data_IF_732180378111
#
_entry.id   IF_732180378111
#
_cell.length_a   1.000
_cell.length_b   1.000
_cell.length_c   1.000
_cell.angle_alpha   90.00
_cell.angle_beta   90.00
_cell.angle_gamma   90.00
#
_symmetry.space_group_name_H-M   'P 1'
#
loop_
_entity.id
_entity.type
_entity.pdbx_description
1 polymer ?
#
# COMPACT_ATOMS: atom_id res chain seq x y z
N UNK A 1 -81.33 -5.50 6.60
CA UNK A 1 -80.53 -4.10 5.54
C UNK A 1 -79.31 -3.54 5.94
N UNK A 2 -78.59 -4.20 7.08
CA UNK A 2 -77.33 -3.41 7.64
C UNK A 2 -76.42 -3.45 7.01
N UNK A 3 -76.29 -4.04 6.16
CA UNK A 3 -74.72 -3.64 5.39
C UNK A 3 -73.89 -2.54 5.00
N UNK A 4 -75.16 -2.12 3.83
CA UNK A 4 -74.56 -0.24 3.48
C UNK A 4 -74.64 0.58 4.55
N UNK A 5 -74.41 0.14 5.96
CA UNK A 5 -74.19 0.58 7.07
C UNK A 5 -72.60 1.13 7.43
N UNK A 6 -71.79 -0.04 6.62
CA UNK A 6 -70.33 -0.56 6.98
C UNK A 6 -69.71 0.26 5.95
N UNK A 7 -70.14 1.30 4.86
CA UNK A 7 -69.48 1.88 3.99
C UNK A 7 -69.49 3.52 3.96
N UNK A 8 -68.69 4.39 3.66
CA UNK A 8 -68.97 5.61 3.46
C UNK A 8 -69.71 6.37 2.34
N UNK A 9 -69.80 7.25 2.26
CA UNK A 9 -70.81 7.85 1.18
C UNK A 9 -69.89 7.80 -0.53
N UNK A 10 -69.01 8.13 -0.40
CA UNK A 10 -67.97 7.71 -1.39
C UNK A 10 -68.27 6.04 -1.98
N UNK A 11 -68.25 5.07 -0.79
CA UNK A 11 -68.38 3.51 -1.38
C UNK A 11 -69.45 3.37 -2.03
N UNK A 12 -70.86 4.49 -1.67
CA UNK A 12 -71.58 4.23 -2.13
C UNK A 12 -72.30 4.92 -3.54
N UNK A 13 -71.71 5.67 -3.77
CA UNK A 13 -71.43 6.77 -5.05
C UNK A 13 -70.71 5.15 -6.16
N UNK A 14 -69.87 4.82 -5.52
CA UNK A 14 -69.06 3.76 -6.62
C UNK A 14 -69.70 2.86 -6.51
N UNK A 15 -70.50 1.98 -5.54
CA UNK A 15 -71.63 1.38 -5.59
C UNK A 15 -72.85 1.52 -6.67
N UNK A 16 -73.02 2.68 -6.46
CA UNK A 16 -74.35 3.26 -7.63
C UNK A 16 -74.09 3.06 -9.04
N UNK A 17 -72.62 3.58 -9.35
CA UNK A 17 -71.84 3.70 -10.57
C UNK A 17 -71.86 2.36 -10.62
N UNK A 18 -71.60 1.46 -10.03
CA UNK A 18 -71.13 0.08 -10.60
C UNK A 18 -72.48 -0.91 -11.19
N UNK A 19 -73.81 -0.51 -10.35
CA UNK A 19 -75.02 -0.70 -10.09
C UNK A 19 -75.69 0.22 -11.98
N UNK A 20 -74.88 0.59 -12.73
CA UNK A 20 -75.32 1.69 -13.44
C UNK A 20 -76.96 2.84 -12.94
N UNK A 21 -76.63 3.21 -12.16
CA UNK A 21 -77.90 3.91 -11.31
C UNK A 21 -77.35 5.49 -11.68
N UNK A 22 -78.15 6.13 -11.47
CA UNK A 22 -78.31 7.78 -11.92
C UNK A 22 -78.55 8.08 -10.72
N UNK A 23 -77.74 8.61 -10.24
CA UNK A 23 -77.68 9.94 -8.84
C UNK A 23 -77.24 10.74 -9.05
N UNK A 24 -77.80 11.73 -8.06
CA UNK A 24 -76.84 13.30 -7.97
C UNK A 24 -76.04 12.97 -6.82
N UNK A 25 -74.79 13.62 -6.80
CA UNK A 25 -73.55 13.92 -6.11
C UNK A 25 -74.15 15.08 -4.35
N UNK A 26 -75.25 15.81 -4.72
CA UNK A 26 -75.78 16.45 -3.45
C UNK A 26 -76.77 15.36 -2.71
N UNK A 27 -76.97 14.18 -3.21
CA UNK A 27 -78.15 12.97 -2.63
C UNK A 27 -77.22 12.53 -1.44
N UNK A 28 -78.38 12.57 -0.18
CA UNK A 28 -77.60 12.03 0.98
C UNK A 28 -77.10 10.48 1.05
N UNK A 29 -76.33 9.82 2.11
CA UNK A 29 -76.27 8.62 2.55
C UNK A 29 -77.72 7.86 2.69
N UNK A 30 -78.59 8.33 2.99
CA UNK A 30 -80.10 7.69 3.37
C UNK A 30 -80.80 7.59 1.75
N UNK A 31 -81.00 8.80 1.22
CA UNK A 31 -81.46 8.76 -0.38
C UNK A 31 -80.53 7.96 -1.25
N UNK A 32 -79.29 7.64 -1.43
CA UNK A 32 -78.56 6.68 -1.88
C UNK A 32 -78.87 5.37 -1.80
N UNK A 33 -79.34 5.19 -0.32
CA UNK A 33 -79.51 3.25 0.15
C UNK A 33 -80.74 3.60 -0.48
N UNK A 34 -81.94 4.25 -0.34
CA UNK A 34 -83.32 4.02 -0.99
C UNK A 34 -83.40 3.88 -2.27
N UNK A 35 -82.32 5.17 -2.69
CA UNK A 35 -82.34 4.48 -4.33
C UNK A 35 -81.45 2.97 -4.87
N UNK A 36 -80.97 2.37 -4.10
CA UNK A 36 -79.95 1.27 -4.23
C UNK A 36 -80.55 0.14 -3.86
N UNK A 37 -81.49 0.20 -3.00
CA UNK A 37 -82.39 -0.89 -2.86
C UNK A 37 -83.31 -1.16 -3.55
N UNK A 38 -84.37 0.27 -3.56
CA UNK A 38 -85.36 0.31 -4.89
C UNK A 38 -84.68 0.04 -6.52
N UNK A 39 -83.92 -0.13 -6.67
CA UNK A 39 -83.55 -0.54 -8.41
C UNK A 39 -84.62 -2.06 -8.78
N UNK A 40 -84.64 -2.01 -10.15
CA UNK A 40 -85.81 -2.75 -10.54
C UNK A 40 -85.05 -4.34 -10.55
N UNK A 41 -83.69 -4.27 -10.50
CA UNK A 41 -82.40 -5.53 -10.44
C UNK A 41 -82.33 -5.60 -8.95
N UNK A 42 -82.80 -4.90 -8.21
CA UNK A 42 -82.20 -5.38 -6.90
C UNK A 42 -81.61 -7.08 -6.46
N UNK A 43 -80.46 -7.43 -6.69
CA UNK A 43 -80.01 -8.24 -5.58
C UNK A 43 -79.13 -8.46 -4.58
N UNK A 44 -79.60 -8.63 -3.48
CA UNK A 44 -78.80 -8.14 -1.97
C UNK A 44 -77.44 -8.95 -1.78
N UNK A 45 -77.34 -10.17 -2.53
CA UNK A 45 -76.14 -11.05 -2.50
C UNK A 45 -75.15 -10.35 -3.22
N UNK A 46 -75.43 -10.13 -4.71
CA UNK A 46 -74.42 -9.23 -5.62
C UNK A 46 -73.96 -8.50 -5.10
N UNK A 47 -75.12 -7.29 -4.49
CA UNK A 47 -74.60 -5.82 -4.36
C UNK A 47 -73.81 -6.11 -3.01
N UNK A 48 -74.25 -6.95 -2.09
CA UNK A 48 -73.27 -6.78 -0.81
C UNK A 48 -71.87 -7.05 -0.94
N UNK A 49 -71.67 -8.15 -2.32
CA UNK A 49 -70.51 -8.67 -2.69
C UNK A 49 -69.46 -7.33 -3.04
N UNK A 50 -70.25 -6.83 -4.23
CA UNK A 50 -69.93 -5.62 -4.38
C UNK A 50 -69.19 -4.52 -3.39
N UNK A 51 -70.48 -4.11 -2.62
CA UNK A 51 -70.19 -3.27 -1.55
C UNK A 51 -69.06 -3.60 -0.76
N UNK A 52 -68.83 -5.27 -0.41
CA UNK A 52 -67.61 -5.54 0.52
C UNK A 52 -66.49 -5.50 -0.08
N UNK A 53 -66.35 -5.85 -1.77
CA UNK A 53 -65.36 -5.11 -2.35
C UNK A 53 -64.70 -3.89 -2.47
N UNK A 54 -65.96 -2.51 -2.93
CA UNK A 54 -65.68 -1.64 -2.43
C UNK A 54 -64.87 -0.91 -1.40
N UNK A 55 -65.58 -1.44 -0.16
CA UNK A 55 -65.09 -0.91 1.26
C UNK A 55 -63.74 -1.71 1.38
N UNK A 56 -63.09 -3.01 1.32
CA UNK A 56 -62.32 -3.48 1.32
C UNK A 56 -60.90 -3.48 -0.06
N UNK A 57 -61.31 -2.39 -0.91
CA UNK A 57 -60.55 -1.74 -1.93
C UNK A 57 -59.97 -0.30 -1.39
N UNK A 58 -60.66 0.33 -0.41
CA UNK A 58 -60.89 2.07 -0.04
C UNK A 58 -60.04 1.37 1.17
N UNK A 59 -59.91 0.67 1.73
CA UNK A 59 -59.29 0.40 2.73
C UNK A 59 -58.05 0.18 2.86
N UNK A 60 -57.83 -1.10 1.84
CA UNK A 60 -56.46 -1.42 1.21
C UNK A 60 -55.34 -0.21 0.64
N UNK A 61 -56.21 0.98 -0.01
CA UNK A 61 -55.68 2.02 -1.14
C UNK A 61 -55.33 2.46 0.54
N UNK A 62 -56.09 3.08 1.32
CA UNK A 62 -55.74 3.87 2.64
C UNK A 62 -54.37 3.62 3.31
N UNK A 63 -54.71 1.87 3.38
CA UNK A 63 -53.35 1.42 4.11
C UNK A 63 -52.11 1.62 3.65
N UNK A 64 -52.32 1.18 1.90
CA UNK A 64 -50.58 1.69 1.02
C UNK A 64 -50.76 2.75 1.21
N UNK A 65 -51.41 3.78 1.16
CA UNK A 65 -51.05 5.64 0.96
C UNK A 65 -50.19 5.44 2.36
N UNK A 66 -50.67 5.05 3.55
CA UNK A 66 -50.04 5.45 4.80
C UNK A 66 -48.84 4.42 4.54
N UNK A 67 -48.49 3.30 4.38
CA UNK A 67 -47.26 2.50 4.55
C UNK A 67 -46.04 3.14 3.53
N UNK A 68 -46.73 3.37 2.54
CA UNK A 68 -46.13 4.78 1.29
C UNK A 68 -45.64 5.73 2.05
N UNK A 69 -46.23 6.74 2.95
CA UNK A 69 -45.81 8.05 3.77
C UNK A 69 -45.05 7.48 4.90
N UNK A 70 -44.68 6.15 5.23
CA UNK A 70 -44.02 5.92 6.10
C UNK A 70 -42.78 5.75 5.94
N UNK A 71 -42.79 5.01 4.34
CA UNK A 71 -41.43 4.80 4.07
C UNK A 71 -41.05 5.66 3.01
N UNK A 72 -41.62 6.77 3.03
CA UNK A 72 -41.00 7.87 2.60
C UNK A 72 -40.23 8.59 3.24
N UNK A 73 -40.50 9.27 4.78
CA UNK A 73 -40.46 9.46 6.17
C UNK A 73 -39.12 8.71 6.52
N UNK A 74 -39.10 7.55 6.14
CA UNK A 74 -37.93 6.60 6.52
C UNK A 74 -36.74 7.28 5.62
N UNK A 75 -37.20 7.01 4.36
CA UNK A 75 -35.87 7.35 3.20
C UNK A 75 -35.54 9.07 3.63
N UNK A 76 -36.20 9.40 3.96
CA UNK A 76 -35.80 10.82 4.43
C UNK A 76 -34.91 11.43 5.37
N UNK A 77 -35.18 10.31 6.37
CA UNK A 77 -34.14 10.47 7.81
C UNK A 77 -33.16 9.27 7.41
N UNK A 78 -33.24 8.38 6.63
CA UNK A 78 -31.74 8.20 6.21
C UNK A 78 -31.07 8.59 5.75
N UNK A 79 -31.32 9.09 4.57
CA UNK A 79 -30.79 10.33 3.70
C UNK A 79 -30.09 11.79 4.89
N UNK A 80 -30.70 12.17 5.64
CA UNK A 80 -30.63 13.20 6.70
C UNK A 80 -29.54 12.19 7.27
N UNK A 81 -29.60 11.26 7.81
CA UNK A 81 -28.35 10.60 9.06
C UNK A 81 -27.03 10.40 7.63
N UNK A 82 -27.22 9.86 6.69
CA UNK A 82 -25.86 9.74 5.68
C UNK A 82 -25.31 11.27 6.02
N UNK A 83 -26.13 11.94 5.47
CA UNK A 83 -25.60 13.55 5.21
C UNK A 83 -25.04 13.87 6.38
N UNK A 84 -25.03 13.59 7.53
CA UNK A 84 -24.35 14.31 8.89
C UNK A 84 -23.36 13.35 9.37
N UNK A 85 -23.30 12.08 8.80
CA UNK A 85 -21.69 10.79 8.81
C UNK A 85 -21.02 11.54 8.09
N UNK A 86 -21.72 12.02 6.76
CA UNK A 86 -20.68 12.80 5.55
C UNK A 86 -20.11 13.81 6.24
N UNK A 87 -20.12 14.91 6.96
CA UNK A 87 -20.01 16.43 7.35
C UNK A 87 -19.19 15.28 8.40
N UNK A 88 -19.73 14.77 9.02
CA UNK A 88 -18.40 14.32 10.94
C UNK A 88 -17.18 14.04 10.29
N UNK A 89 -17.06 13.00 8.50
CA UNK A 89 -15.88 12.41 8.22
C UNK A 89 -15.35 13.42 7.66
N UNK A 90 -15.78 14.25 7.43
CA UNK A 90 -15.20 15.62 6.25
C UNK A 90 -14.37 16.61 7.30
N UNK A 91 -15.31 16.72 8.71
CA UNK A 91 -14.72 17.49 9.55
C UNK A 91 -13.62 16.60 9.89
N UNK A 92 -13.35 15.17 10.72
CA UNK A 92 -12.46 14.83 11.20
C UNK A 92 -11.23 14.91 9.68
N UNK A 93 -11.63 14.76 8.82
CA UNK A 93 -10.64 15.04 7.76
C UNK A 93 -9.51 16.26 7.77
N UNK A 94 -10.51 17.26 8.02
CA UNK A 94 -9.94 18.51 8.31
C UNK A 94 -8.86 18.11 8.82
N UNK A 95 -9.45 18.19 10.47
CA UNK A 95 -8.30 18.23 11.64
C UNK A 95 -7.49 17.31 11.81
N UNK A 96 -7.12 16.28 10.81
CA UNK A 96 -6.39 15.34 10.35
C UNK A 96 -5.41 16.24 9.90
N UNK A 97 -6.08 17.15 8.80
CA UNK A 97 -5.12 17.57 7.67
C UNK A 97 -4.52 18.26 9.03
N UNK A 98 -5.20 19.34 9.21
CA UNK A 98 -4.18 20.49 10.04
C UNK A 98 -3.30 19.97 11.12
N UNK A 99 -3.66 19.15 11.84
CA UNK A 99 -2.75 18.53 13.01
C UNK A 99 -1.42 17.83 12.02
N UNK A 100 -1.30 17.30 11.19
CA UNK A 100 -0.35 17.16 10.05
C UNK A 100 0.59 18.83 9.88
N UNK A 101 -0.35 19.50 8.86
CA UNK A 101 0.16 20.44 8.75
C UNK A 101 1.11 21.12 10.44
N UNK A 102 0.60 21.37 11.25
CA UNK A 102 0.84 21.94 12.58
C UNK A 102 2.33 20.90 13.10
N UNK A 103 2.28 19.70 12.54
CA UNK A 103 3.04 18.37 12.77
C UNK A 103 4.63 18.89 11.94
N UNK A 104 4.17 18.73 10.79
CA UNK A 104 5.23 19.40 9.28
C UNK A 104 5.76 21.11 9.86
N UNK A 105 4.96 21.85 10.50
CA UNK A 105 5.52 23.36 10.80
C UNK A 105 6.57 22.77 12.09
N UNK A 106 6.11 22.59 12.71
CA UNK A 106 7.38 21.86 14.43
C UNK A 106 8.53 21.72 13.55
N UNK A 107 8.17 20.52 13.05
CA UNK A 107 9.20 19.36 12.47
C UNK A 107 10.33 20.57 11.98
N UNK A 108 9.93 21.64 10.66
CA UNK A 108 10.63 22.62 10.39
C UNK A 108 10.97 23.50 11.40
N UNK A 109 10.87 24.11 11.83
CA UNK A 109 11.02 25.38 13.09
C UNK A 109 11.97 24.58 14.02
N UNK A 110 11.85 23.33 14.25
CA UNK A 110 13.23 22.61 14.94
C UNK A 110 14.51 22.21 14.56
N UNK A 111 14.09 22.24 12.87
CA UNK A 111 15.29 21.74 11.69
C UNK A 111 15.79 23.27 12.10
N UNK A 112 15.31 24.47 11.74
CA UNK A 112 15.92 25.59 11.44
C UNK A 112 16.24 26.03 12.64
N UNK A 113 15.99 25.98 14.17
CA UNK A 113 17.17 26.04 15.29
C UNK A 113 17.79 24.83 15.73
N UNK A 114 18.04 23.81 14.91
CA UNK A 114 19.32 22.94 14.74
C UNK A 114 20.31 23.69 13.95
N UNK A 115 19.58 23.87 12.60
CA UNK A 115 20.88 24.96 11.66
C UNK A 115 21.17 26.07 12.31
N UNK A 116 20.47 26.67 13.10
CA UNK A 116 21.07 28.02 13.73
C UNK A 116 22.09 27.92 14.89
N UNK A 117 21.68 26.49 15.64
CA UNK A 117 22.50 25.95 16.20
C UNK A 117 24.44 25.48 16.03
N UNK A 118 24.01 25.18 14.96
CA UNK A 118 24.75 24.41 14.52
C UNK A 118 25.83 25.42 13.17
N UNK A 119 25.26 26.75 12.94
CA UNK A 119 26.13 28.02 12.46
C UNK A 119 26.49 28.51 13.46
N UNK A 120 25.96 29.24 14.85
CA UNK A 120 26.47 29.67 16.03
C UNK A 120 27.54 28.76 16.34
N UNK A 121 28.08 27.72 16.23
CA UNK A 121 28.80 26.86 16.76
C UNK A 121 29.90 26.31 15.86
N UNK A 122 29.78 26.69 14.68
CA UNK A 122 30.55 26.97 13.43
C UNK A 122 31.19 28.58 13.89
N UNK A 123 30.49 29.69 14.00
CA UNK A 123 31.07 31.23 14.40
C UNK A 123 32.40 30.63 15.18
N UNK A 124 32.16 29.85 16.44
CA UNK A 124 32.64 29.77 18.13
C UNK A 124 34.15 29.11 17.47
N UNK A 125 33.42 28.26 16.57
CA UNK A 125 34.56 27.15 15.83
C UNK A 125 36.18 28.16 15.31
N UNK A 126 35.58 29.18 13.88
CA UNK A 126 36.33 29.59 13.66
C UNK A 126 37.04 30.96 14.38
N UNK A 127 35.84 31.26 15.56
CA UNK A 127 37.16 32.13 16.67
C UNK A 127 37.97 31.57 17.88
N UNK A 128 38.37 30.32 17.21
CA UNK A 128 39.01 29.52 18.42
C UNK A 128 40.15 28.34 17.88
N UNK A 129 41.02 28.73 17.78
CA UNK A 129 42.48 27.66 17.60
C UNK A 129 42.77 27.84 16.27
N UNK A 130 44.06 28.70 15.94
CA UNK A 130 45.26 27.90 15.39
C UNK A 130 45.73 26.40 16.03
N UNK A 131 45.56 25.19 15.48
CA UNK A 131 46.41 24.49 15.98
C UNK A 131 46.22 23.14 15.40
N UNK A 132 47.35 22.80 14.33
CA UNK A 132 47.12 21.31 13.52
C UNK A 132 47.35 20.27 14.13
N UNK A 133 46.55 19.20 14.52
CA UNK A 133 46.08 18.36 15.14
C UNK A 133 44.85 17.49 14.87
N UNK A 134 43.67 18.08 14.09
CA UNK A 134 42.46 17.63 14.00
C UNK A 134 42.25 17.17 12.63
N UNK A 135 43.08 17.08 11.78
CA UNK A 135 42.72 17.03 10.88
C UNK A 135 42.71 15.43 10.32
N UNK A 136 42.67 14.67 10.88
CA UNK A 136 42.33 13.06 10.45
C UNK A 136 40.83 12.08 10.92
N UNK A 137 41.25 12.83 12.09
CA UNK A 137 39.24 12.60 13.00
C UNK A 137 38.30 13.35 12.00
N UNK A 138 38.33 14.71 11.90
CA UNK A 138 37.11 15.75 11.09
C UNK A 138 36.90 14.55 10.00
N UNK A 139 37.72 14.44 9.23
CA UNK A 139 37.70 13.84 7.48
C UNK A 139 36.83 12.57 7.52
N UNK A 140 37.07 11.77 8.79
CA UNK A 140 35.84 10.43 8.33
C UNK A 140 34.77 11.23 8.92
N UNK A 141 34.38 11.64 9.78
CA UNK A 141 33.06 12.44 9.97
C UNK A 141 32.22 13.08 9.26
N UNK A 142 32.85 13.71 8.09
CA UNK A 142 32.40 14.33 7.01
C UNK A 142 31.56 13.14 5.92
N UNK A 143 32.65 12.58 5.35
CA UNK A 143 31.96 11.57 4.53
C UNK A 143 31.41 9.99 4.72
N UNK A 144 30.83 9.77 6.07
CA UNK A 144 29.98 9.43 6.37
C UNK A 144 28.73 9.43 6.55
N UNK A 145 28.70 11.55 7.09
CA UNK A 145 27.41 12.06 6.35
C UNK A 145 26.89 11.96 4.84
N UNK A 146 27.53 11.86 4.45
CA UNK A 146 27.79 11.48 2.70
C UNK A 146 27.34 10.37 1.66
N UNK A 147 27.95 9.60 2.08
CA UNK A 147 27.84 8.32 1.56
C UNK A 147 27.64 7.10 3.04
N UNK A 148 25.90 6.58 2.52
CA UNK A 148 26.09 5.29 3.42
C UNK A 148 26.89 3.83 3.80
N UNK A 149 27.41 3.26 5.02
CA UNK A 149 28.05 2.15 4.82
C UNK A 149 27.60 1.04 3.80
N UNK A 150 28.63 0.48 3.18
CA UNK A 150 28.12 -0.46 2.18
C UNK A 150 27.80 -1.52 2.49
N UNK A 151 26.35 -1.69 2.26
CA UNK A 151 25.78 -3.32 2.22
C UNK A 151 26.48 -3.85 1.32
N UNK A 152 26.30 -5.34 1.58
CA UNK A 152 26.99 -6.74 0.65
C UNK A 152 25.96 -6.52 -0.52
N UNK A 153 24.20 -6.38 -0.28
CA UNK A 153 23.50 -6.33 -1.70
C UNK A 153 23.95 -5.11 -2.61
N UNK A 154 25.04 -4.15 -1.97
CA UNK A 154 24.66 -2.93 -3.32
C UNK A 154 25.66 -3.83 -4.03
N UNK A 155 25.96 -3.11 -5.41
CA UNK A 155 26.86 -2.95 -6.22
C UNK A 155 28.10 -2.33 -6.34
N UNK A 156 29.32 -2.74 -5.64
CA UNK A 156 30.14 -2.51 -5.63
C UNK A 156 30.88 -1.41 -6.68
N UNK A 157 30.19 -1.51 -7.95
CA UNK A 157 31.17 -1.07 -8.66
C UNK A 157 30.46 0.10 -8.79
N UNK A 158 29.23 0.77 -8.57
CA UNK A 158 28.54 1.89 -8.49
C UNK A 158 28.88 2.55 -7.19
N UNK A 159 28.80 1.94 -6.19
CA UNK A 159 29.40 2.55 -4.76
C UNK A 159 30.66 3.15 -4.72
N UNK A 160 31.30 2.21 -5.62
CA UNK A 160 32.92 2.71 -5.71
C UNK A 160 32.98 4.06 -6.62
N UNK A 161 32.41 4.00 -7.79
CA UNK A 161 31.96 5.57 -8.38
C UNK A 161 31.41 6.54 -7.51
N UNK A 162 30.55 6.59 -6.51
CA UNK A 162 29.29 7.41 -6.02
C UNK A 162 30.91 7.98 -4.95
N UNK A 163 31.35 7.26 -4.38
CA UNK A 163 32.84 7.53 -3.47
C UNK A 163 33.90 8.24 -3.84
N UNK A 164 34.28 8.02 -5.17
CA UNK A 164 35.41 8.56 -6.25
C UNK A 164 34.60 10.04 -6.37
N UNK A 165 33.44 10.32 -6.91
CA UNK A 165 32.19 11.34 -6.64
C UNK A 165 32.32 12.51 -5.82
N UNK A 166 32.45 11.97 -4.70
CA UNK A 166 32.23 12.41 -3.60
C UNK A 166 33.44 12.81 -2.93
N UNK A 167 34.50 11.83 -2.74
CA UNK A 167 35.77 12.26 -2.45
C UNK A 167 36.22 13.24 -3.38
N UNK A 168 36.26 13.43 -4.95
CA UNK A 168 36.87 14.87 -5.38
C UNK A 168 35.92 15.69 -5.01
N UNK A 169 34.62 15.24 -4.40
CA UNK A 169 33.73 16.78 -4.26
C UNK A 169 34.12 17.49 -3.16
N UNK A 170 34.85 16.87 -2.09
CA UNK A 170 35.02 17.34 -1.14
C UNK A 170 36.71 17.54 -0.75
N UNK A 171 37.39 17.16 -1.66
CA UNK A 171 39.10 17.55 -2.12
C UNK A 171 39.53 16.72 -1.42
N UNK A 172 39.47 15.51 -1.02
CA UNK A 172 40.29 14.74 -0.31
C UNK A 172 41.56 14.21 -1.12
N UNK A 173 42.31 14.29 -0.18
CA UNK A 173 43.75 13.83 -0.82
C UNK A 173 43.65 12.03 -1.02
N UNK A 174 44.29 11.73 -1.96
CA UNK A 174 44.29 10.08 -2.72
C UNK A 174 44.78 9.42 -1.87
N UNK A 175 45.62 9.54 -0.70
CA UNK A 175 46.31 8.98 0.20
C UNK A 175 45.24 8.46 1.31
N UNK A 176 44.17 9.62 1.03
CA UNK A 176 43.59 9.28 2.82
C UNK A 176 42.16 9.00 1.98
N UNK A 177 42.10 8.46 0.89
CA UNK A 177 40.65 7.88 0.20
C UNK A 177 40.23 6.32 0.74
N UNK A 178 41.50 5.31 0.79
CA UNK A 178 41.67 4.09 1.47
C UNK A 178 41.26 3.76 2.94
N UNK A 179 41.57 5.06 3.60
CA UNK A 179 41.39 4.95 5.36
C UNK A 179 39.94 4.99 5.03
N UNK A 180 39.09 6.36 4.19
CA UNK A 180 38.12 6.93 4.38
C UNK A 180 36.77 5.36 4.01
N UNK A 181 37.41 4.79 2.90
CA UNK A 181 37.05 3.68 1.95
C UNK A 181 36.51 2.81 3.25
N UNK A 182 37.83 2.07 3.94
CA UNK A 182 37.89 1.40 4.86
C UNK A 182 36.91 1.71 6.41
N UNK A 183 36.80 2.96 6.67
CA UNK A 183 35.52 3.39 7.70
C UNK A 183 34.22 3.15 7.36
N UNK A 184 33.58 2.92 5.90
CA UNK A 184 32.59 2.94 5.22
C UNK A 184 32.01 1.17 5.15
N UNK A 185 33.41 0.33 4.85
CA UNK A 185 33.02 -1.03 4.22
C UNK A 185 32.73 -1.95 5.78
N UNK A 186 31.98 -2.98 5.54
CA UNK A 186 31.77 -4.30 6.45
C UNK A 186 33.01 -4.88 6.90
N UNK A 187 33.12 -5.29 8.34
CA UNK A 187 34.07 -5.70 8.54
C UNK A 187 34.75 -6.99 7.36
N UNK A 188 33.98 -7.68 6.56
CA UNK A 188 34.22 -8.76 6.03
C UNK A 188 35.26 -8.10 4.44
N UNK A 189 34.97 -6.87 3.94
CA UNK A 189 35.25 -6.50 3.25
C UNK A 189 36.87 -5.80 3.48
N UNK A 190 36.69 -4.95 4.49
CA UNK A 190 38.41 -4.18 5.36
C UNK A 190 38.72 -5.91 5.54
N UNK A 191 38.81 -6.84 6.15
CA UNK A 191 39.57 -7.95 6.02
C UNK A 191 40.27 -8.36 5.02
N UNK A 192 39.54 -8.46 3.76
CA UNK A 192 40.45 -8.56 2.51
C UNK A 192 41.18 -7.87 2.29
N UNK A 193 41.17 -6.54 2.10
CA UNK A 193 42.29 -4.96 2.17
C UNK A 193 43.18 -5.33 3.16
N UNK A 194 43.22 -5.98 4.33
CA UNK A 194 43.98 -6.15 5.33
C UNK A 194 45.13 -7.50 4.89
N UNK A 195 44.67 -8.14 4.37
CA UNK A 195 45.40 -9.41 3.86
C UNK A 195 46.49 -9.02 2.85
N UNK A 196 46.14 -7.86 1.95
CA UNK A 196 47.19 -7.34 0.68
C UNK A 196 48.48 -6.76 1.84
N UNK A 197 49.83 -6.48 0.87
CA UNK A 197 51.17 -5.79 1.41
C UNK A 197 50.61 -4.16 1.93
N UNK A 198 51.00 -3.78 2.80
CA UNK A 198 50.75 -2.71 3.03
C UNK A 198 50.89 -1.07 1.74
N UNK A 199 51.86 -1.46 1.66
CA UNK A 199 51.68 -0.64 -0.16
C UNK A 199 51.25 -0.66 -1.26
N UNK A 200 50.56 -2.17 -1.03
CA UNK A 200 49.40 -2.35 -2.14
C UNK A 200 47.86 -1.91 -1.25
N UNK A 201 47.17 -1.88 0.13
CA UNK A 201 46.69 -1.61 0.64
C UNK A 201 46.20 -0.19 0.64
N UNK A 202 47.16 0.48 0.90
CA UNK A 202 46.97 1.84 0.68
C UNK A 202 47.08 2.38 -0.67
N UNK A 203 46.82 1.87 -2.09
CA UNK A 203 46.86 2.27 -3.37
C UNK A 203 45.46 2.46 -3.37
N UNK A 204 44.62 3.09 -3.09
CA UNK A 204 42.94 3.20 -4.15
C UNK A 204 43.02 2.70 -5.83
N UNK A 205 43.74 2.73 -6.65
CA UNK A 205 43.48 2.32 -7.97
C UNK A 205 43.72 0.68 -7.45
N UNK A 206 44.45 -0.16 -6.33
CA UNK A 206 44.81 -1.31 -6.50
C UNK A 206 43.63 -2.12 -5.70
N UNK A 207 43.19 -1.12 -4.16
CA UNK A 207 41.99 -1.69 -3.78
C UNK A 207 40.56 -1.51 -4.48
N UNK A 208 40.48 -0.74 -5.17
CA UNK A 208 39.63 -0.68 -6.69
C UNK A 208 39.43 -1.72 -7.41
N UNK A 209 40.41 -2.26 -7.84
CA UNK A 209 40.76 -3.32 -8.70
C UNK A 209 40.39 -4.85 -7.96
N UNK A 210 41.30 -4.28 -6.81
CA UNK A 210 40.79 -5.91 -5.79
C UNK A 210 39.11 -6.11 -5.60
N UNK A 211 38.28 -4.85 -4.75
CA UNK A 211 37.32 -5.01 -4.85
C UNK A 211 36.32 -5.10 -5.77
N UNK A 212 36.29 -4.76 -7.07
CA UNK A 212 36.05 -4.90 -8.59
C UNK A 212 36.53 -6.30 -8.63
N UNK A 213 37.64 -6.56 -8.84
CA UNK A 213 38.07 -8.40 -9.41
C UNK A 213 36.99 -9.41 -8.24
N UNK A 214 36.87 -8.89 -6.65
CA UNK A 214 36.20 -9.67 -5.52
C UNK A 214 34.24 -9.66 -5.76
N UNK A 215 33.92 -8.40 -6.03
CA UNK A 215 32.75 -7.87 -6.71
C UNK A 215 32.30 -7.73 -7.70
N UNK A 216 33.04 -8.37 -8.06
CA UNK A 216 32.29 -8.34 -9.71
C UNK A 216 31.59 -9.41 -9.78
N UNK A 217 29.91 -9.00 -10.35
CA UNK A 217 28.80 -9.37 -10.01
C UNK A 217 29.07 -11.01 -10.52
N UNK A 218 29.47 -11.88 -9.05
CA UNK A 218 29.63 -12.98 -9.64
C UNK A 218 28.19 -14.22 -9.96
N UNK A 219 28.03 -14.73 -10.57
CA UNK A 219 26.90 -15.93 -10.31
C UNK A 219 26.40 -15.99 -8.94
N UNK A 220 27.35 -16.03 -8.25
CA UNK A 220 27.01 -16.12 -6.70
C UNK A 220 26.22 -15.46 -5.81
N UNK A 221 26.57 -13.77 -6.56
CA UNK A 221 25.56 -12.61 -6.04
C UNK A 221 24.28 -12.30 -6.39
N UNK A 222 24.36 -13.11 -7.74
CA UNK A 222 22.76 -12.78 -8.18
C UNK A 222 22.56 -13.64 -7.71
N UNK A 223 23.00 -14.99 -7.45
CA UNK A 223 21.91 -16.22 -6.93
C UNK A 223 21.52 -15.58 -5.59
N UNK A 224 22.43 -15.31 -4.70
CA UNK A 224 21.97 -14.24 -3.51
C UNK A 224 20.82 -13.79 -3.26
N UNK A 225 21.05 -12.67 -4.19
CA UNK A 225 19.95 -11.74 -5.11
C UNK A 225 18.91 -12.47 -5.51
N UNK A 226 18.24 -13.53 -6.03
CA UNK A 226 17.30 -13.95 -6.48
C UNK A 226 16.92 -14.62 -5.09
N UNK A 227 17.58 -15.22 -4.28
CA UNK A 227 17.31 -15.92 -2.96
C UNK A 227 16.71 -15.26 -2.08
N UNK A 228 17.46 -13.97 -1.56
CA UNK A 228 17.23 -13.55 -0.37
C UNK A 228 15.72 -12.30 -0.88
N UNK A 229 16.08 -11.80 -2.30
CA UNK A 229 14.79 -10.88 -2.41
C UNK A 229 13.47 -10.67 -2.30
N UNK A 230 13.28 -9.80 -0.93
CA UNK A 230 11.67 -10.34 -0.70
C UNK A 230 10.89 -8.78 -1.37
N UNK A 231 9.40 -9.01 -1.63
CA UNK A 231 8.98 -8.12 -2.33
C UNK A 231 8.68 -6.88 -0.98
N UNK A 232 9.22 -5.30 -1.29
CA UNK A 232 9.09 -4.68 -0.70
C UNK A 232 6.96 -3.97 -0.94
N UNK A 233 6.66 -3.78 0.56
CA UNK A 233 5.21 -3.41 0.74
C UNK A 233 4.52 -2.25 0.03
N UNK A 234 6.28 -1.45 -0.12
CA UNK A 234 5.43 -0.06 -1.56
C UNK A 234 5.90 -0.29 -3.19
N UNK A 235 6.42 -1.65 -3.77
CA UNK A 235 6.77 -1.51 -4.90
C UNK A 235 5.57 -2.55 -5.73
N UNK A 236 5.17 -2.00 -7.05
CA UNK A 236 4.63 -3.10 -7.44
C UNK A 236 4.84 -4.46 -8.06
N UNK A 237 3.78 -5.19 -7.86
CA UNK A 237 4.19 -6.35 -8.43
C UNK A 237 5.19 -7.18 -9.49
N UNK A 238 4.81 -6.11 -10.62
CA UNK A 238 5.82 -6.27 -11.99
C UNK A 238 7.09 -5.77 -12.26
N UNK A 239 7.69 -4.77 -11.23
CA UNK A 239 8.84 -4.77 -11.05
C UNK A 239 9.94 -5.50 -10.44
N UNK A 240 8.65 -5.98 -9.21
CA UNK A 240 9.25 -7.28 -8.18
C UNK A 240 9.72 -8.26 -9.22
N UNK A 241 8.74 -8.69 -10.58
CA UNK A 241 9.00 -9.59 -11.40
C UNK A 241 10.08 -9.37 -12.25
N UNK A 242 10.00 -8.11 -12.78
CA UNK A 242 11.65 -7.73 -13.63
C UNK A 242 12.90 -8.00 -12.88
N UNK A 243 12.81 -7.41 -11.78
CA UNK A 243 14.28 -7.39 -10.40
C UNK A 243 14.21 -8.77 -10.07
N UNK A 244 13.43 -9.94 -10.26
CA UNK A 244 13.79 -11.39 -9.75
C UNK A 244 14.43 -11.93 -11.25
N UNK A 245 13.44 -11.63 -12.48
CA UNK A 245 14.09 -12.21 -13.59
C UNK A 245 15.43 -11.39 -14.24
N UNK A 246 15.82 -10.20 -13.88
CA UNK A 246 17.40 -9.57 -14.11
C UNK A 246 18.46 -10.44 -12.83
N UNK A 247 18.16 -10.76 -11.54
CA UNK A 247 18.93 -11.60 -11.13
C UNK A 247 18.77 -12.91 -11.44
N UNK A 248 17.72 -13.61 -11.75
CA UNK A 248 18.21 -14.83 -12.76
C UNK A 248 18.72 -14.68 -13.90
N UNK A 249 18.79 -14.18 -14.64
CA UNK A 249 19.53 -13.88 -15.65
C UNK A 249 21.13 -13.44 -15.47
N UNK A 250 21.44 -12.86 -14.92
CA UNK A 250 22.66 -12.22 -14.61
C UNK A 250 23.25 -13.74 -13.64
N UNK A 251 22.49 -14.55 -12.98
CA UNK A 251 23.28 -15.76 -12.79
C UNK A 251 23.58 -16.66 -13.37
N UNK A 252 21.97 -17.00 -14.63
CA UNK A 252 22.53 -18.11 -15.50
C UNK A 252 24.07 -17.76 -16.09
N UNK A 253 23.87 -16.14 -16.77
CA UNK A 253 24.76 -15.66 -17.67
C UNK A 253 25.80 -15.72 -17.34
N UNK A 254 26.25 -15.34 -15.80
CA UNK A 254 27.50 -15.53 -15.05
C UNK A 254 28.20 -16.80 -15.31
N UNK A 255 27.09 -18.02 -15.34
CA UNK A 255 28.06 -19.19 -15.25
C UNK A 255 28.13 -20.13 -16.97
N UNK A 256 27.54 -19.32 -17.95
CA UNK A 256 27.29 -19.83 -19.19
C UNK A 256 26.84 -20.64 -19.50
N UNK A 257 25.19 -20.82 -18.45
CA UNK A 257 24.40 -21.86 -18.93
C UNK A 257 23.92 -22.15 -20.36
N UNK A 258 23.47 -22.51 -20.77
CA UNK A 258 23.23 -22.25 -22.24
C UNK A 258 22.10 -23.60 -22.48
N UNK A 259 22.42 -24.72 -21.63
CA UNK A 259 21.77 -25.87 -21.92
C UNK A 259 20.63 -25.99 -20.74
N UNK A 260 19.35 -26.54 -20.83
CA UNK A 260 18.02 -26.75 -19.86
C UNK A 260 18.78 -28.06 -18.75
N UNK A 261 19.69 -28.89 -18.90
CA UNK A 261 20.17 -29.98 -17.98
C UNK A 261 21.42 -29.15 -17.02
N UNK A 262 21.98 -28.11 -17.94
CA UNK A 262 23.13 -27.44 -16.52
C UNK A 262 22.00 -26.39 -15.93
N UNK A 263 20.86 -26.19 -16.11
CA UNK A 263 20.17 -25.02 -15.68
C UNK A 263 19.51 -26.07 -14.45
N UNK A 264 19.09 -27.07 -15.07
CA UNK A 264 18.50 -28.36 -13.80
C UNK A 264 19.04 -28.65 -13.04
N UNK A 265 20.96 -29.31 -12.95
CA UNK A 265 22.06 -29.56 -12.29
C UNK A 265 22.27 -28.07 -11.16
N UNK A 266 22.13 -27.19 -11.43
CA UNK A 266 22.53 -26.13 -11.14
C UNK A 266 21.38 -26.05 -10.12
N UNK A 267 20.19 -25.77 -10.36
CA UNK A 267 18.85 -25.64 -9.36
C UNK A 267 19.06 -26.68 -8.56
N UNK A 268 19.28 -28.02 -8.76
CA UNK A 268 19.22 -29.22 -7.86
C UNK A 268 20.69 -28.89 -7.05
N UNK A 269 21.58 -28.66 -7.46
CA UNK A 269 22.98 -28.90 -6.39
C UNK A 269 22.54 -27.20 -5.62
N UNK A 270 21.60 -25.90 -6.13
CA UNK A 270 21.50 -25.02 -5.25
C UNK A 270 20.61 -25.56 -4.03
N UNK A 271 19.70 -26.41 -4.40
CA UNK A 271 18.58 -26.86 -3.27
C UNK A 271 19.07 -27.57 -2.37
N UNK A 272 20.63 -28.33 -3.10
CA UNK A 272 21.39 -29.41 -1.92
C UNK A 272 22.14 -28.86 -1.08
N UNK A 273 22.67 -27.63 -1.94
CA UNK A 273 23.53 -26.87 -0.88
C UNK A 273 22.63 -25.48 0.34
N UNK A 274 21.57 -25.53 0.15
CA UNK A 274 20.98 -25.34 1.28
C UNK A 274 20.57 -26.25 2.35
N UNK A 275 19.97 -27.22 2.03
CA UNK A 275 19.23 -28.48 3.09
C UNK A 275 20.41 -28.83 3.63
N UNK A 276 22.10 -28.55 2.57
CA UNK A 276 23.13 -29.47 3.69
C UNK A 276 23.79 -28.70 5.07
N UNK A 277 23.87 -29.13 5.93
CA UNK A 277 24.54 -29.00 7.46
C UNK A 277 26.10 -28.38 6.92
N UNK A 278 26.50 -27.60 8.30
CA UNK A 278 27.34 -26.99 8.39
C UNK A 278 28.89 -27.61 8.40
N UNK A 279 28.72 -28.77 8.60
CA UNK A 279 30.09 -29.87 8.68
C UNK A 279 29.94 -30.08 7.18
N UNK A 280 29.25 -30.32 6.42
CA UNK A 280 29.89 -30.56 5.35
C UNK A 280 30.86 -29.37 4.25
N UNK A 281 30.24 -28.34 4.82
CA UNK A 281 30.53 -27.09 3.99
C UNK A 281 31.73 -27.08 4.48
N UNK A 282 32.40 -26.79 5.52
CA UNK A 282 33.91 -26.78 5.95
C UNK A 282 34.80 -27.44 5.13
N UNK A 283 34.77 -29.01 5.24
CA UNK A 283 35.41 -29.88 4.03
C UNK A 283 35.90 -29.67 2.80
N UNK A 284 35.28 -28.79 2.29
CA UNK A 284 34.75 -28.32 0.65
C UNK A 284 35.36 -26.84 0.59
N UNK A 285 35.52 -25.80 1.36
CA UNK A 285 35.57 -24.90 1.32
C UNK A 285 36.15 -24.22 -0.09
N UNK A 286 37.02 -24.12 -0.68
CA UNK A 286 37.57 -23.77 -1.64
C UNK A 286 37.05 -24.03 -3.00
N UNK A 287 35.84 -25.59 -2.71
CA UNK A 287 35.63 -26.14 -4.11
C UNK A 287 34.11 -26.24 -4.15
N UNK A 288 33.61 -25.84 -2.89
CA UNK A 288 32.30 -25.39 -2.78
C UNK A 288 31.43 -23.87 -3.58
N UNK A 289 32.26 -22.96 -3.73
CA UNK A 289 32.14 -21.98 -4.53
C UNK A 289 31.90 -22.32 -5.63
N UNK A 290 32.57 -22.95 -6.29
CA UNK A 290 32.77 -23.38 -8.10
C UNK A 290 31.59 -24.74 -8.09
N UNK A 291 30.77 -25.28 -7.61
CA UNK A 291 30.39 -26.52 -7.60
C UNK A 291 29.55 -26.25 -8.25
N UNK A 292 28.73 -26.27 -9.54
CA UNK A 292 27.84 -26.17 -10.61
C UNK A 292 26.79 -27.23 -10.64
N UNK A 293 26.97 -28.54 -10.34
CA UNK A 293 26.84 -29.89 -10.82
C UNK A 293 27.09 -30.90 -9.09
N UNK A 294 25.61 -31.46 -9.48
CA UNK A 294 26.08 -32.41 -7.93
C UNK A 294 26.46 -33.23 -7.89
N UNK A 295 27.05 -33.30 -6.82
CA UNK A 295 27.78 -34.68 -7.01
C UNK A 295 27.47 -35.56 -6.33
N UNK A 296 27.36 -36.06 -7.49
CA UNK A 296 27.16 -38.09 -7.68
C UNK A 296 28.50 -38.30 -7.96
N UNK A 297 28.95 -38.68 -7.04
CA UNK A 297 29.76 -40.37 -7.25
C UNK A 297 29.38 -41.25 -6.08
#
# INVERSE_FOLDING_TARGET
>A
MAYLGKGRREDLFVLATELNLKFDISMTIATLKDLIIGSENYDEGLTKNIHSTIVEDRKAREENLRIEEQKEKLRIEEQKEKLRIEEQKEKLRIEEREERLRFEQLGLDEQKRKDEFELEKFRIQLGADTSKESDTKFLVKEISKFIHRFDLKEDISLYLKLFERQALRLNIDQENWVSHLLGLLPTEVSHIIARESDDKANSFEHVKDLLLKRFKLTPEKFRQLFVTHQKSPEKKRIDFYHELNTYFNGWIDGLKIDTFNKLSDLIITDQLKRKTPFEFKEYYLDEWANMNTPLFN
#
